data_IF_133717677022
#
_entry.id   IF_133717677022
#
_cell.length_a   1.000
_cell.length_b   1.000
_cell.length_c   1.000
_cell.angle_alpha   90.00
_cell.angle_beta   90.00
_cell.angle_gamma   90.00
#
_symmetry.space_group_name_H-M   'P 1'
#
loop_
_entity.id
_entity.type
_entity.pdbx_description
1 polymer ?
#
# COMPACT_ATOMS: atom_id res chain seq x y z
N UNK A 1 -5.71 10.77 -7.77
CA UNK A 1 -5.69 11.91 -8.01
C UNK A 1 -7.07 12.25 -8.68
N UNK A 2 -7.85 13.81 -7.81
CA UNK A 2 -9.04 14.09 -7.93
C UNK A 2 -9.26 15.20 -9.32
N UNK A 3 -7.90 16.21 -9.30
CA UNK A 3 -7.98 17.21 -9.64
C UNK A 3 -6.87 16.95 -11.54
N UNK A 4 -5.91 15.58 -11.26
CA UNK A 4 -5.16 15.47 -12.53
C UNK A 4 -6.01 14.57 -13.54
N UNK A 5 -6.58 13.78 -12.42
CA UNK A 5 -7.07 12.23 -13.23
C UNK A 5 -6.40 11.09 -13.10
N UNK A 6 -4.85 11.74 -12.21
CA UNK A 6 -4.04 10.22 -12.67
C UNK A 6 -3.91 9.28 -10.89
N UNK A 7 -2.95 8.70 -11.72
CA UNK A 7 -2.96 7.56 -10.52
C UNK A 7 -3.17 7.96 -9.06
N UNK A 8 -3.50 7.85 -8.40
CA UNK A 8 -3.47 8.86 -6.80
C UNK A 8 -2.16 8.45 -6.28
N UNK A 9 -1.43 9.12 -5.36
CA UNK A 9 0.12 8.47 -4.67
C UNK A 9 -0.34 6.90 -3.80
N UNK A 10 0.34 5.99 -3.89
CA UNK A 10 0.53 5.01 -3.56
C UNK A 10 1.79 4.51 -2.53
N UNK A 11 1.83 3.70 -1.56
CA UNK A 11 2.94 3.09 -1.27
C UNK A 11 2.37 1.27 -1.65
N UNK A 12 3.68 0.77 -1.86
CA UNK A 12 3.48 -0.48 -1.46
C UNK A 12 4.45 -1.10 -0.66
N UNK A 13 4.17 -1.83 -0.06
CA UNK A 13 4.93 -2.46 1.04
C UNK A 13 5.53 -4.24 0.30
N UNK A 14 6.92 -3.92 -0.05
CA UNK A 14 7.45 -5.32 -0.23
C UNK A 14 8.09 -6.48 0.69
N UNK A 15 8.40 -7.63 0.53
CA UNK A 15 8.69 -8.84 1.03
C UNK A 15 10.04 -8.49 1.46
N UNK A 16 11.00 -7.74 0.03
CA UNK A 16 12.13 -7.85 0.40
C UNK A 16 13.08 -6.41 -0.67
N UNK A 17 14.40 -6.46 -0.40
CA UNK A 17 15.06 -5.47 -1.41
C UNK A 17 14.90 -5.70 -3.08
N UNK A 18 14.96 -6.97 -3.08
CA UNK A 18 14.82 -7.80 -4.67
C UNK A 18 13.39 -7.40 -5.08
N UNK A 19 12.49 -7.74 -4.28
CA UNK A 19 10.75 -8.16 -4.11
C UNK A 19 10.50 -6.40 -4.82
N UNK A 20 10.98 -5.04 -4.02
CA UNK A 20 10.80 -4.10 -3.98
C UNK A 20 11.31 -3.51 -5.38
N UNK A 21 13.04 -4.07 -5.78
CA UNK A 21 13.26 -3.42 -7.34
C UNK A 21 12.52 -3.93 -8.52
N UNK A 22 11.90 -5.16 -8.21
CA UNK A 22 11.34 -6.25 -9.34
C UNK A 22 9.88 -5.56 -9.21
N UNK A 23 9.20 -5.12 -8.20
CA UNK A 23 8.00 -4.24 -8.55
C UNK A 23 8.09 -3.10 -9.10
N UNK A 24 9.44 -2.47 -8.92
CA UNK A 24 9.51 -1.03 -9.74
C UNK A 24 9.84 -0.85 -10.76
N UNK A 25 10.86 -2.06 -11.23
CA UNK A 25 10.67 -2.20 -12.75
C UNK A 25 9.34 -2.54 -13.51
N UNK A 26 8.81 -3.96 -12.95
CA UNK A 26 7.28 -4.10 -13.60
C UNK A 26 6.49 -2.60 -13.62
N UNK A 27 6.22 -1.56 -12.59
CA UNK A 27 5.30 -1.14 -12.70
C UNK A 27 5.70 0.07 -13.67
N UNK A 28 7.03 0.48 -13.46
CA UNK A 28 7.54 1.50 -14.46
C UNK A 28 7.28 1.05 -16.09
N UNK A 29 7.34 -0.16 -16.21
CA UNK A 29 7.03 -0.84 -17.70
C UNK A 29 5.86 -0.78 -18.30
N UNK A 30 4.87 -1.35 -17.13
CA UNK A 30 3.64 -1.24 -17.84
C UNK A 30 2.95 0.22 -17.63
N UNK A 31 3.26 1.17 -16.81
CA UNK A 31 3.38 2.83 -16.99
C UNK A 31 3.87 3.16 -18.43
N UNK A 32 4.87 2.95 -18.98
CA UNK A 32 5.41 3.28 -20.22
C UNK A 32 4.18 2.83 -20.70
N UNK A 33 3.59 1.43 -20.89
CA UNK A 33 2.82 0.97 -21.90
C UNK A 33 1.09 1.30 -21.97
N UNK A 34 1.20 1.95 -20.57
CA UNK A 34 -0.63 2.53 -20.47
C UNK A 34 -0.11 3.82 -21.02
N UNK A 35 1.04 4.94 -20.81
CA UNK A 35 1.40 6.28 -21.14
C UNK A 35 2.57 6.21 -21.14
N UNK A 36 2.49 6.42 -22.75
CA UNK A 36 4.04 6.02 -23.33
C UNK A 36 4.72 7.64 -23.01
N UNK A 37 5.64 7.51 -22.50
CA UNK A 37 6.43 9.13 -22.64
C UNK A 37 5.68 9.89 -21.47
N UNK A 38 4.99 9.30 -20.54
CA UNK A 38 4.44 9.95 -19.76
C UNK A 38 4.89 10.28 -18.26
N UNK A 39 5.76 8.92 -17.90
CA UNK A 39 6.76 9.03 -17.25
C UNK A 39 8.73 8.88 -16.77
N UNK A 40 8.49 8.48 -18.23
CA UNK A 40 10.27 8.11 -18.04
C UNK A 40 10.38 7.04 -17.26
N UNK A 41 10.11 6.28 -17.15
CA UNK A 41 10.74 5.15 -15.75
C UNK A 41 10.49 5.51 -14.04
N UNK A 42 9.77 6.88 -13.92
CA UNK A 42 9.76 7.79 -12.74
C UNK A 42 8.06 7.26 -11.93
N UNK A 43 7.37 6.70 -12.97
CA UNK A 43 5.76 6.19 -12.22
C UNK A 43 6.20 5.61 -10.80
N UNK A 44 7.00 4.91 -10.87
CA UNK A 44 7.30 4.10 -9.39
C UNK A 44 8.88 3.76 -9.18
N UNK A 45 9.28 4.11 -7.85
CA UNK A 45 10.51 4.43 -7.29
C UNK A 45 10.91 3.60 -6.09
N UNK A 46 11.62 2.89 -5.82
CA UNK A 46 12.18 2.06 -4.75
C UNK A 46 12.46 3.21 -3.59
N UNK A 47 11.70 2.77 -2.69
CA UNK A 47 12.39 3.50 -1.29
C UNK A 47 12.35 2.83 -0.23
N UNK A 48 14.32 2.61 -0.25
CA UNK A 48 14.45 1.36 1.00
C UNK A 48 15.56 2.05 0.97
N UNK A 49 16.42 1.38 2.67
CA UNK A 49 17.73 1.67 3.57
C UNK A 49 18.91 1.38 2.32
N UNK A 50 19.01 0.53 1.66
CA UNK A 50 19.95 0.19 0.36
C UNK A 50 19.86 2.06 -0.58
N UNK A 51 18.23 2.29 -1.02
CA UNK A 51 19.00 3.64 -1.69
C UNK A 51 19.52 4.91 -1.04
N UNK A 52 20.77 5.46 -1.83
CA UNK A 52 21.34 6.48 -0.77
C UNK A 52 20.55 7.41 0.46
N UNK A 53 19.65 8.31 -1.09
CA UNK A 53 19.05 9.44 -0.73
C UNK A 53 17.52 8.87 -0.19
N UNK A 54 17.36 7.54 0.12
CA UNK A 54 15.70 7.42 0.40
C UNK A 54 15.04 8.50 1.66
N UNK A 55 15.69 8.62 2.42
CA UNK A 55 14.87 9.63 2.96
C UNK A 55 14.50 10.98 2.29
N UNK A 56 15.15 11.57 1.25
CA UNK A 56 14.86 12.62 0.85
C UNK A 56 14.02 12.27 0.15
N UNK A 57 14.02 11.04 -0.56
CA UNK A 57 12.52 10.70 -1.46
C UNK A 57 11.10 11.07 -1.00
N UNK A 58 11.52 10.30 0.75
CA UNK A 58 10.10 10.07 1.24
C UNK A 58 9.78 11.65 1.53
N UNK A 59 11.10 12.65 1.41
CA UNK A 59 10.30 14.31 1.94
C UNK A 59 9.65 14.90 0.58
N UNK A 60 10.59 14.47 -0.28
CA UNK A 60 10.21 14.72 -1.60
C UNK A 60 8.67 14.10 -2.07
N UNK A 61 8.41 12.98 -2.02
CA UNK A 61 6.99 12.47 -2.02
C UNK A 61 6.41 12.85 -1.83
N UNK A 62 6.57 12.84 -0.27
CA UNK A 62 5.54 13.69 0.71
C UNK A 62 4.81 15.29 0.16
N UNK A 63 5.90 16.19 -0.11
CA UNK A 63 6.06 17.92 -0.89
C UNK A 63 5.67 17.49 -2.05
N UNK A 64 5.20 16.76 -2.76
CA UNK A 64 4.56 16.44 -4.32
C UNK A 64 5.75 17.11 -5.29
N UNK A 65 7.24 16.21 -5.36
CA UNK A 65 8.35 17.04 -5.80
C UNK A 65 9.46 16.03 -6.37
N UNK A 66 8.65 14.71 -6.11
CA UNK A 66 9.92 13.59 -6.44
C UNK A 66 9.23 13.11 -7.73
N UNK A 67 10.69 13.25 -8.64
CA UNK A 67 10.84 13.23 -9.88
C UNK A 67 9.99 14.23 -10.94
N UNK A 68 10.11 15.46 -9.99
CA UNK A 68 9.04 16.37 -11.00
C UNK A 68 7.73 16.38 -11.37
N UNK A 69 7.35 17.07 -12.53
CA UNK A 69 5.53 16.54 -12.25
C UNK A 69 5.56 15.97 -13.69
N UNK A 70 4.37 15.44 -14.04
CA UNK A 70 3.45 14.81 -14.87
C UNK A 70 2.86 16.13 -15.90
N UNK A 71 1.80 17.13 -14.60
CA UNK A 71 0.96 18.45 -15.71
C UNK A 71 1.15 19.34 -14.72
N UNK A 72 1.71 20.53 -15.42
CA UNK A 72 2.15 21.89 -14.99
C UNK A 72 1.03 22.52 -15.08
N UNK A 73 -0.32 22.60 -14.13
CA UNK A 73 -1.13 23.54 -13.25
C UNK A 73 -0.44 23.97 -12.15
N UNK A 74 -0.98 25.82 -12.50
CA UNK A 74 -0.46 26.72 -11.35
C UNK A 74 -1.15 26.81 -10.93
N UNK A 75 -0.28 26.86 -9.29
CA UNK A 75 -1.11 26.37 -8.55
C UNK A 75 -1.07 25.05 -7.67
N UNK A 76 -1.33 23.86 -8.20
CA UNK A 76 -1.40 22.25 -7.97
C UNK A 76 -0.23 21.93 -7.72
N UNK A 77 0.19 21.40 -6.72
CA UNK A 77 0.99 20.16 -5.82
C UNK A 77 1.24 19.11 -6.14
N UNK A 78 1.57 18.49 -7.91
CA UNK A 78 1.97 16.98 -7.50
C UNK A 78 2.82 16.92 -8.34
N UNK A 79 3.22 15.37 -7.99
CA UNK A 79 4.93 14.73 -8.33
C UNK A 79 4.19 13.52 -9.48
N UNK A 80 5.08 14.00 -10.06
CA UNK A 80 5.67 12.74 -11.49
C UNK A 80 5.80 10.97 -10.80
N UNK A 81 6.84 10.91 -10.10
CA UNK A 81 6.09 9.58 -9.22
C UNK A 81 5.10 9.19 -8.33
N UNK A 82 4.36 8.47 -8.77
CA UNK A 82 3.24 8.09 -8.06
C UNK A 82 2.95 7.01 -7.20
N UNK A 83 4.04 5.79 -7.36
CA UNK A 83 4.18 4.66 -6.74
C UNK A 83 5.96 5.00 -6.04
N UNK A 84 6.00 4.61 -4.31
CA UNK A 84 6.74 4.19 -3.87
C UNK A 84 6.88 2.96 -3.06
N UNK A 85 7.79 1.94 -3.45
CA UNK A 85 7.69 0.76 -3.36
C UNK A 85 8.66 0.91 -2.05
N UNK A 86 8.62 0.26 -0.81
CA UNK A 86 9.18 -0.12 -0.02
C UNK A 86 8.93 -1.43 0.44
N UNK A 87 10.07 -1.55 1.87
CA UNK A 87 10.23 -2.46 2.36
C UNK A 87 9.76 -2.26 3.80
N UNK A 88 9.91 -1.26 4.60
CA UNK A 88 9.87 -0.92 6.12
C UNK A 88 10.07 0.14 6.69
N UNK A 89 10.29 1.29 5.53
CA UNK A 89 10.73 2.48 5.47
C UNK A 89 10.00 3.65 5.88
N UNK A 90 8.83 3.51 5.17
CA UNK A 90 7.25 4.61 5.15
C UNK A 90 6.53 4.16 5.98
N UNK A 91 6.86 2.94 7.22
CA UNK A 91 5.80 2.56 7.98
C UNK A 91 5.78 3.40 9.31
N UNK A 92 6.58 4.01 10.26
CA UNK A 92 6.64 4.57 10.84
C UNK A 92 7.29 6.25 10.48
N UNK A 93 6.75 7.16 11.31
CA UNK A 93 7.14 8.27 11.08
C UNK A 93 7.00 9.27 9.89
N UNK A 94 6.60 8.89 9.17
CA UNK A 94 6.30 8.46 7.56
C UNK A 94 4.97 9.40 7.75
N UNK A 95 4.38 10.93 7.24
CA UNK A 95 3.21 11.94 7.18
C UNK A 95 3.00 12.15 5.42
N UNK A 96 1.92 11.27 4.92
CA UNK A 96 1.57 11.69 3.99
C UNK A 96 0.01 11.71 3.75
N UNK A 97 -0.59 13.54 3.75
CA UNK A 97 -1.98 12.94 3.96
C UNK A 97 -2.85 13.12 2.81
N UNK A 98 -2.08 12.94 1.88
CA UNK A 98 -2.64 13.04 -0.06
C UNK A 98 -2.37 11.49 -0.17
N UNK A 99 -2.10 10.40 0.11
CA UNK A 99 -1.62 9.25 -0.28
C UNK A 99 -3.43 8.50 -0.41
N UNK A 100 -3.39 8.10 -1.15
CA UNK A 100 -4.80 7.77 -2.19
C UNK A 100 -4.57 5.66 -1.71
N UNK A 101 -3.43 5.29 -1.76
CA UNK A 101 -3.53 3.72 -2.02
C UNK A 101 -2.36 2.97 -1.00
N UNK A 102 -2.92 2.21 -1.01
CA UNK A 102 -1.76 0.79 -0.36
C UNK A 102 -1.46 0.02 -0.33
N UNK A 103 -0.71 -0.51 -0.73
CA UNK A 103 -0.69 -1.59 -1.28
C UNK A 103 0.39 -2.50 -0.33
N UNK A 104 -0.34 -3.66 0.16
CA UNK A 104 0.55 -4.62 0.78
C UNK A 104 0.72 -5.68 0.28
N UNK A 105 1.93 -5.95 -0.23
CA UNK A 105 2.17 -7.30 -1.26
C UNK A 105 3.29 -8.10 -0.18
N UNK A 106 2.77 -8.32 1.38
CA UNK A 106 3.82 -8.74 2.25
C UNK A 106 3.27 -9.67 3.05
N UNK A 107 3.02 -10.44 3.52
CA UNK A 107 2.62 -10.87 5.22
C UNK A 107 3.34 -9.91 6.15
N UNK A 108 1.64 -9.57 6.90
CA UNK A 108 2.36 -8.18 8.08
C UNK A 108 1.91 -9.57 9.40
N UNK A 109 3.13 -9.31 10.56
CA UNK A 109 3.15 -10.49 11.59
C UNK A 109 2.75 -9.45 13.07
N UNK A 110 2.59 -8.74 12.64
CA UNK A 110 2.29 -7.74 13.97
C UNK A 110 1.27 -6.55 13.81
N UNK A 111 0.20 -6.71 15.08
CA UNK A 111 -0.58 -6.12 14.99
C UNK A 111 -0.22 -4.51 15.09
N UNK A 112 0.56 -4.52 15.51
CA UNK A 112 0.91 -2.75 15.63
C UNK A 112 1.70 -2.34 14.14
N UNK A 113 2.37 -3.04 13.31
CA UNK A 113 2.72 -2.94 11.89
C UNK A 113 1.22 -2.73 11.04
N UNK A 114 0.39 -3.53 11.17
CA UNK A 114 -1.04 -3.56 10.21
C UNK A 114 -1.60 -1.82 10.82
N UNK A 115 -1.75 -1.47 12.19
CA UNK A 115 -2.60 -0.47 11.91
C UNK A 115 -1.47 0.76 12.11
N UNK A 116 -0.05 0.64 12.03
CA UNK A 116 0.96 2.19 11.60
C UNK A 116 0.47 1.66 9.66
N UNK A 117 0.34 0.99 8.74
CA UNK A 117 0.45 0.83 7.83
C UNK A 117 -1.14 1.33 7.58
N UNK A 118 -2.32 1.09 7.88
CA UNK A 118 -3.28 1.23 8.00
C UNK A 118 -3.55 2.68 8.13
N UNK A 119 -2.96 2.65 9.30
CA UNK A 119 -3.18 4.52 9.80
C UNK A 119 -2.06 5.35 8.88
N UNK A 120 -1.64 5.09 7.65
CA UNK A 120 -0.99 6.16 6.58
C UNK A 120 -2.08 6.39 5.19
N UNK A 121 -2.98 5.86 5.43
CA UNK A 121 -4.40 5.74 4.74
C UNK A 121 -5.39 6.97 5.13
N UNK A 122 -5.53 6.90 6.19
CA UNK A 122 -6.34 7.42 7.24
C UNK A 122 -6.40 9.04 7.45
N UNK A 123 -5.03 9.42 7.07
CA UNK A 123 -5.21 10.99 7.52
C UNK A 123 -5.99 11.54 6.40
N UNK A 124 -6.66 12.42 6.77
CA UNK A 124 -7.64 13.62 6.06
C UNK A 124 -6.62 14.32 4.83
N UNK A 125 -7.12 15.21 4.06
CA UNK A 125 -6.63 15.74 3.28
C UNK A 125 -8.17 16.56 2.08
N UNK A 126 -7.40 18.19 2.04
CA UNK A 126 -8.13 18.70 0.75
C UNK A 126 -7.32 18.49 -0.22
N UNK A 127 -8.10 18.47 -1.58
CA UNK A 127 -7.24 18.35 -2.83
C UNK A 127 -7.86 19.59 -3.41
N UNK A 128 -6.96 20.45 -3.99
CA UNK A 128 -7.51 22.05 -4.15
C UNK A 128 -6.46 22.42 -5.20
N UNK A 129 -7.14 23.18 -6.49
CA UNK A 129 -6.94 24.06 -7.19
C UNK A 129 -7.63 24.92 -7.35
N UNK A 130 -6.68 26.57 -7.27
CA UNK A 130 -6.91 27.55 -8.28
C UNK A 130 -6.53 28.06 -9.28
N UNK A 131 -7.67 28.15 -10.48
CA UNK A 131 -7.35 28.78 -11.64
C UNK A 131 -8.14 30.07 -11.80
N UNK A 132 -7.35 30.39 -12.99
CA UNK A 132 -8.59 31.59 -13.82
C UNK A 132 -9.43 31.12 -14.62
N UNK A 133 -10.33 31.19 -14.40
CA UNK A 133 -11.64 31.59 -15.72
C UNK A 133 -11.56 32.29 -16.58
N UNK A 134 -12.27 32.16 -17.82
CA UNK A 134 -12.49 33.00 -19.44
C UNK A 134 -12.63 34.30 -18.51
N UNK A 135 -13.18 34.93 -17.61
CA UNK A 135 -13.48 36.08 -17.65
C UNK A 135 -12.56 36.52 -16.44
N UNK A 136 -11.00 35.57 -16.46
CA UNK A 136 -9.94 36.19 -15.10
C UNK A 136 -10.25 36.50 -14.21
N UNK A 137 -11.72 35.68 -13.19
CA UNK A 137 -11.99 35.41 -12.25
C UNK A 137 -10.59 34.37 -11.77
N UNK A 138 -10.65 34.34 -10.42
CA UNK A 138 -10.21 32.99 -9.81
C UNK A 138 -11.46 32.36 -9.11
N UNK A 139 -11.25 30.76 -9.57
CA UNK A 139 -11.95 29.68 -9.43
C UNK A 139 -11.31 28.70 -9.05
N UNK A 140 -12.15 28.18 -7.46
CA UNK A 140 -10.98 26.96 -6.86
C UNK A 140 -12.21 25.81 -6.73
N UNK A 141 -11.68 24.84 -7.31
CA UNK A 141 -11.65 23.33 -7.27
C UNK A 141 -11.26 22.74 -5.91
N UNK A 142 -12.61 21.98 -4.84
CA UNK A 142 -11.61 21.15 -3.78
C UNK A 142 -12.79 19.99 -3.83
N UNK A 143 -11.84 19.09 -3.53
CA UNK A 143 -11.65 17.57 -3.49
C UNK A 143 -11.64 16.78 -1.88
N UNK A 144 -12.13 16.62 -0.91
CA UNK A 144 -11.93 16.25 0.27
C UNK A 144 -11.47 14.47 0.19
N UNK A 145 -10.68 13.90 0.88
CA UNK A 145 -10.29 13.21 0.86
C UNK A 145 -11.26 12.01 1.69
N UNK A 146 -12.20 11.56 0.97
CA UNK A 146 -13.15 10.66 2.11
C UNK A 146 -12.51 9.17 2.19
N UNK A 147 -11.99 8.48 1.34
CA UNK A 147 -11.31 7.46 1.29
C UNK A 147 -10.57 7.22 0.92
N UNK A 148 -8.96 6.26 1.17
CA UNK A 148 -8.12 5.35 0.77
C UNK A 148 -8.84 3.75 0.30
N UNK A 149 -7.58 3.60 -0.72
CA UNK A 149 -7.95 2.08 -1.16
C UNK A 149 -6.51 1.34 -0.56
N UNK A 150 -7.13 0.39 0.32
CA UNK A 150 -6.38 -0.95 0.78
C UNK A 150 -6.32 -1.97 -0.44
N UNK A 151 -4.92 -2.87 -0.94
CA UNK A 151 -4.90 -3.51 -1.55
C UNK A 151 -3.83 -4.40 -0.83
N UNK A 152 -4.90 -5.97 -0.70
CA UNK A 152 -4.02 -7.15 0.35
C UNK A 152 -4.07 -8.38 -0.58
N UNK A 153 -2.70 -8.15 -0.74
CA UNK A 153 -2.52 -10.05 -1.11
C UNK A 153 -2.23 -11.18 -0.36
N UNK A 154 -2.17 -10.78 1.02
CA UNK A 154 -2.19 -11.86 2.35
C UNK A 154 -3.13 -11.96 3.01
N UNK A 155 -4.13 -11.96 2.77
CA UNK A 155 -5.61 -11.44 4.03
C UNK A 155 -5.09 -10.86 5.04
N UNK A 156 -4.02 -9.95 4.94
CA UNK A 156 -3.74 -9.71 5.99
C UNK A 156 -5.11 -8.63 6.91
N UNK A 157 -5.53 -8.54 6.24
CA UNK A 157 -7.19 -7.46 6.51
C UNK A 157 -8.66 -8.54 7.45
N UNK A 158 -8.32 -9.69 6.70
CA UNK A 158 -8.89 -10.48 7.32
C UNK A 158 -8.62 -11.11 8.68
N UNK A 159 -7.17 -11.26 8.90
CA UNK A 159 -6.34 -12.24 10.01
C UNK A 159 -6.77 -10.98 10.81
N UNK A 160 -6.34 -9.31 10.80
CA UNK A 160 -6.41 -8.39 12.03
C UNK A 160 -7.83 -7.65 12.18
N UNK A 161 -8.59 -7.58 11.55
CA UNK A 161 -10.10 -7.07 11.83
C UNK A 161 -10.96 -7.56 12.08
N UNK A 162 -10.76 -9.40 12.20
CA UNK A 162 -11.90 -10.51 12.44
C UNK A 162 -11.61 -11.03 13.10
N UNK A 163 -9.75 -11.99 13.21
CA UNK A 163 -9.64 -12.70 13.77
C UNK A 163 -8.31 -12.83 14.73
N UNK A 164 -7.62 -11.47 14.74
CA UNK A 164 -6.95 -11.42 15.87
C UNK A 164 -7.14 -10.35 16.65
N UNK A 165 -7.14 -11.44 18.40
CA UNK A 165 -7.64 -10.90 19.85
C UNK A 165 -6.38 -10.01 20.38
N UNK A 166 -7.19 -8.66 19.95
CA UNK A 166 -5.76 -7.56 20.77
C UNK A 166 -5.84 -7.77 22.31
N UNK A 167 -6.83 -8.42 22.73
CA UNK A 167 -7.31 -8.18 24.45
C UNK A 167 -6.01 -9.36 24.77
N UNK A 168 -5.84 -10.40 23.96
CA UNK A 168 -4.96 -11.80 24.65
C UNK A 168 -3.67 -11.18 24.87
N UNK A 169 -3.59 -11.44 26.24
CA UNK A 169 -2.43 -11.08 26.95
C UNK A 169 -0.79 -12.40 26.29
N UNK A 170 -0.09 -12.10 25.56
CA UNK A 170 1.12 -12.88 25.11
C UNK A 170 1.63 -13.70 26.36
N UNK A 171 1.16 -14.79 26.64
CA UNK A 171 1.63 -16.17 27.65
C UNK A 171 3.31 -15.90 27.24
N UNK A 172 4.48 -15.28 27.24
CA UNK A 172 5.71 -15.97 26.96
C UNK A 172 6.06 -17.41 27.34
N UNK A 173 5.92 -18.09 26.83
CA UNK A 173 6.83 -19.23 26.47
C UNK A 173 7.46 -19.37 28.22
N UNK A 174 6.90 -20.14 28.82
CA UNK A 174 8.22 -20.52 29.84
C UNK A 174 9.17 -21.37 30.14
N UNK A 175 10.51 -20.36 30.34
CA UNK A 175 11.78 -20.90 29.62
C UNK A 175 11.74 -22.94 30.61
N UNK A 176 11.57 -23.62 29.95
CA UNK A 176 11.90 -25.08 30.24
C UNK A 176 13.17 -25.35 31.40
N UNK A 177 12.80 -25.22 32.38
CA UNK A 177 14.20 -25.60 33.77
C UNK A 177 14.61 -26.87 33.12
N UNK A 178 16.35 -27.01 32.87
CA UNK A 178 16.92 -27.59 32.11
C UNK A 178 16.58 -29.34 32.45
N UNK A 179 17.06 -30.39 31.83
CA UNK A 179 17.00 -31.42 32.41
C UNK A 179 16.85 -32.22 30.76
N UNK A 180 18.27 -33.03 30.53
CA UNK A 180 18.56 -33.90 29.95
C UNK A 180 18.35 -33.97 28.47
N UNK A 181 19.14 -34.21 27.37
CA UNK A 181 19.48 -35.39 26.48
C UNK A 181 18.50 -35.01 25.70
N UNK A 182 18.95 -34.66 24.11
CA UNK A 182 18.81 -35.72 22.92
C UNK A 182 17.52 -35.60 22.40
N UNK A 183 16.53 -34.56 21.55
CA UNK A 183 15.66 -34.84 20.87
C UNK A 183 15.38 -33.50 19.77
N UNK A 184 15.55 -33.19 19.10
CA UNK A 184 15.32 -32.39 17.59
C UNK A 184 13.59 -32.45 17.80
N UNK A 185 12.92 -31.29 18.34
CA UNK A 185 12.12 -31.40 18.45
C UNK A 185 11.67 -30.36 16.93
N UNK A 186 11.39 -31.13 15.60
CA UNK A 186 10.98 -31.03 14.46
C UNK A 186 9.54 -30.21 14.51
N UNK A 187 9.56 -28.86 14.29
CA UNK A 187 8.17 -28.10 14.26
C UNK A 187 7.37 -29.22 13.38
N UNK A 188 6.64 -29.32 13.84
CA UNK A 188 5.15 -30.62 13.57
C UNK A 188 4.49 -29.71 12.28
N UNK A 189 4.82 -29.56 11.04
CA UNK A 189 4.54 -28.99 10.19
C UNK A 189 3.09 -29.15 10.01
N UNK A 190 2.76 -30.89 10.29
CA UNK A 190 1.23 -30.81 9.94
C UNK A 190 0.02 -30.50 10.95
N UNK A 191 0.59 -29.24 11.32
CA UNK A 191 -1.10 -28.35 12.36
C UNK A 191 -1.29 -27.29 11.68
N UNK A 192 -0.36 -27.07 10.86
CA UNK A 192 -0.93 -25.85 9.54
C UNK A 192 -2.13 -26.74 8.70
N UNK A 193 -3.09 -26.92 9.28
CA UNK A 193 -4.51 -27.70 8.20
C UNK A 193 -4.44 -26.86 6.90
N UNK A 194 -4.12 -27.12 5.61
CA UNK A 194 -4.67 -26.11 4.72
C UNK A 194 -6.07 -25.73 5.06
N UNK A 195 -5.54 -24.72 4.04
CA UNK A 195 -7.27 -23.89 4.34
C UNK A 195 -7.93 -24.21 3.55
N UNK A 196 -9.37 -24.59 3.87
CA UNK A 196 -10.22 -24.59 2.72
C UNK A 196 -10.76 -24.13 1.53
N UNK A 197 -11.11 -24.46 0.62
CA UNK A 197 -11.26 -23.89 -0.74
C UNK A 197 -12.07 -22.59 -0.47
N UNK A 198 -11.16 -21.71 -0.74
CA UNK A 198 -11.75 -20.05 -0.70
C UNK A 198 -13.18 -19.80 -0.40
N UNK A 199 -14.17 -19.48 0.69
CA UNK A 199 -14.93 -19.03 1.22
C UNK A 199 -15.31 -17.50 0.25
N UNK A 200 -14.27 -17.60 -0.04
CA UNK A 200 -14.04 -15.82 -0.30
C UNK A 200 -14.34 -15.48 -2.11
N UNK A 201 -14.46 -16.74 -2.80
CA UNK A 201 -14.28 -16.97 -4.39
C UNK A 201 -15.93 -16.45 -5.05
N UNK A 202 -17.02 -16.58 -4.01
CA UNK A 202 -18.29 -16.47 -4.34
C UNK A 202 -19.08 -14.93 -4.11
N UNK A 203 -18.22 -14.26 -3.16
CA UNK A 203 -18.81 -12.58 -2.48
C UNK A 203 -18.19 -11.73 -3.72
N UNK A 204 -19.04 -10.56 -4.08
CA UNK A 204 -18.82 -9.63 -4.98
C UNK A 204 -18.23 -8.51 -4.13
N UNK A 205 -18.54 -7.86 -2.63
CA UNK A 205 -18.02 -7.40 -2.14
C UNK A 205 -18.70 -7.54 -0.08
N UNK A 206 -17.29 -7.54 0.33
CA UNK A 206 -17.86 -8.07 1.65
C UNK A 206 -17.45 -6.73 2.81
N UNK A 207 -17.90 -6.48 3.90
CA UNK A 207 -17.36 -5.40 4.77
C UNK A 207 -16.95 -6.30 6.26
N UNK A 208 -15.69 -5.83 6.15
CA UNK A 208 -14.47 -6.71 6.74
C UNK A 208 -14.69 -5.58 7.90
N UNK A 209 -14.98 -6.27 9.62
CA UNK A 209 -15.08 -5.37 11.24
C UNK A 209 -15.23 -3.92 11.12
N UNK A 210 -15.52 -3.13 12.32
CA UNK A 210 -16.28 -2.89 12.45
C UNK A 210 -16.26 -1.55 12.20
N UNK A 211 -15.37 -0.86 11.71
CA UNK A 211 -15.05 -0.17 10.73
C UNK A 211 -15.84 0.37 9.11
N UNK A 212 -16.49 -0.84 8.55
CA UNK A 212 -16.61 -0.58 7.28
C UNK A 212 -16.10 -0.69 6.40
N UNK A 213 -14.85 -1.31 6.61
CA UNK A 213 -13.55 -1.74 5.21
C UNK A 213 -14.71 -2.86 4.83
N UNK A 214 -14.30 -2.26 3.58
CA UNK A 214 -15.42 -3.71 2.18
C UNK A 214 -14.45 -4.12 1.24
N UNK A 215 -14.00 -5.58 1.35
CA UNK A 215 -13.10 -6.22 0.16
C UNK A 215 -14.54 -6.11 -0.93
N UNK A 216 -13.86 -5.90 -2.29
CA UNK A 216 -13.82 -5.35 -3.70
C UNK A 216 -13.21 -6.99 -4.69
N UNK A 217 -14.18 -8.08 -4.58
CA UNK A 217 -13.57 -9.07 -4.72
C UNK A 217 -13.73 -9.65 -6.79
N UNK A 218 -14.64 -8.76 -7.10
CA UNK A 218 -14.69 -8.74 -8.66
C UNK A 218 -13.54 -7.95 -9.45
N UNK A 219 -12.84 -7.00 -8.32
CA UNK A 219 -11.31 -6.31 -9.25
C UNK A 219 -10.52 -7.95 -9.31
N UNK A 220 -10.14 -8.29 -8.13
CA UNK A 220 -9.22 -9.63 -7.38
C UNK A 220 -9.64 -10.71 -8.27
N UNK A 221 -10.35 -11.03 -8.83
CA UNK A 221 -11.05 -11.99 -9.99
C UNK A 221 -10.36 -11.52 -11.02
N UNK A 222 -10.96 -10.58 -11.50
CA UNK A 222 -10.25 -9.96 -13.03
C UNK A 222 -8.99 -9.78 -13.02
N UNK A 223 -8.58 -9.36 -11.92
CA UNK A 223 -6.87 -9.60 -12.45
C UNK A 223 -6.41 -10.94 -12.66
N UNK A 224 -6.43 -12.09 -11.63
CA UNK A 224 -6.21 -13.33 -11.51
C UNK A 224 -6.78 -13.76 -12.95
N UNK A 225 -7.66 -13.45 -13.40
CA UNK A 225 -8.37 -14.31 -15.00
C UNK A 225 -7.72 -13.98 -15.68
N UNK A 226 -7.06 -12.37 -15.76
CA UNK A 226 -5.86 -11.82 -16.74
C UNK A 226 -4.46 -12.85 -16.79
N UNK A 227 -3.99 -13.12 -15.41
CA UNK A 227 -2.89 -13.60 -15.28
C UNK A 227 -3.33 -15.07 -16.31
N UNK A 228 -4.37 -15.83 -16.16
CA UNK A 228 -4.53 -16.96 -16.49
C UNK A 228 -4.60 -16.77 -17.88
N UNK A 229 -4.93 -15.87 -18.38
CA UNK A 229 -5.05 -15.58 -20.20
C UNK A 229 -3.72 -15.14 -21.06
N UNK A 230 -2.43 -15.13 -20.38
CA UNK A 230 -1.72 -14.91 -20.85
C UNK A 230 -0.21 -15.69 -20.24
#
# INVERSE_FOLDING_TARGET
>A
DPITNEIGKTIIFAVSQNHARKLTEILNEFAEQLYPGKYNSDFAVQVTSQVGDAQQMTINFTNNNLSGKTTWLEGYKSCKTRVCVTVGMMTTGYDCPDLLNICMMRPIFSPADFVQIKGRGTRKNTFEYTFKNELNEEETQRHEKEVFKLFDFFANCEYFEEKFDYDEKLKLPKPKKGGGEGGGGGIDIDKYTSYRPDPLATMVEEQIGEYGMRIDRELFKKFEDRIIMD
#
